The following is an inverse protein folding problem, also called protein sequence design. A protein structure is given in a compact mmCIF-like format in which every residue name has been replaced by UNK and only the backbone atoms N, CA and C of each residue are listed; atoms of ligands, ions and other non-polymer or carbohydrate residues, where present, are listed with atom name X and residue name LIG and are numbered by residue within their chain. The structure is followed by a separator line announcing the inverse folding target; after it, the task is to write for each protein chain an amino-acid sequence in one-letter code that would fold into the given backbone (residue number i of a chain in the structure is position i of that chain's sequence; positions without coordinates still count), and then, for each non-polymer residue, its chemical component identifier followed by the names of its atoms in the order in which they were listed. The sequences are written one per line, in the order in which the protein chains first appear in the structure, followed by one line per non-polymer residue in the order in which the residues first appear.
data_IF_542866185228
#
_entry.id   IF_542866185228
#
_cell.length_a   1.000
_cell.length_b   1.000
_cell.length_c   1.000
_cell.angle_alpha   90.00
_cell.angle_beta   90.00
_cell.angle_gamma   90.00
#
_symmetry.space_group_name_H-M   'P 1'
#
loop_
_entity.id
_entity.type
_entity.pdbx_description
1 polymer ?
#
# COMPACT_ATOMS: atom_id res chain seq x y z
N UNK A 1 -6.88 23.07 -14.72
CA UNK A 1 -6.11 24.16 -14.76
C UNK A 1 -5.80 25.03 -13.21
N UNK A 2 -6.90 24.91 -12.51
CA UNK A 2 -6.84 25.68 -10.97
C UNK A 2 -6.39 25.06 -9.87
N UNK A 3 -6.36 23.37 -10.21
CA UNK A 3 -6.07 22.33 -9.11
C UNK A 3 -4.35 22.15 -9.06
N UNK A 4 -3.88 21.91 -10.68
CA UNK A 4 -2.91 21.90 -10.91
C UNK A 4 -1.81 23.20 -10.01
N UNK A 5 -2.15 24.08 -10.21
CA UNK A 5 -1.82 25.56 -9.95
C UNK A 5 -1.50 25.80 -8.64
N UNK A 6 -2.45 24.82 -7.39
CA UNK A 6 -2.50 24.57 -6.17
C UNK A 6 -1.54 23.53 -5.60
N UNK A 7 -1.36 22.48 -6.44
CA UNK A 7 -0.71 21.57 -5.85
C UNK A 7 1.17 22.14 -6.31
N UNK A 8 1.31 22.45 -7.34
CA UNK A 8 2.67 23.09 -7.79
C UNK A 8 2.78 24.23 -6.65
N UNK A 9 1.56 25.03 -6.66
CA UNK A 9 2.39 26.39 -5.67
C UNK A 9 2.67 25.24 -3.77
N UNK A 10 1.93 24.22 -3.54
CA UNK A 10 2.15 23.40 -2.45
C UNK A 10 3.60 23.31 -2.62
N UNK A 11 3.76 21.87 -3.89
CA UNK A 11 5.10 21.55 -3.78
C UNK A 11 6.27 22.39 -4.08
N UNK A 12 6.31 23.73 -4.21
CA UNK A 12 6.90 24.39 -4.68
C UNK A 12 7.58 24.96 -3.32
N UNK A 13 6.32 25.92 -2.66
CA UNK A 13 6.72 26.56 -1.34
C UNK A 13 7.73 25.47 0.02
N UNK A 14 7.63 23.85 -0.57
CA UNK A 14 8.44 22.90 0.41
C UNK A 14 9.47 22.15 0.16
N UNK A 15 9.81 22.70 -0.98
CA UNK A 15 11.32 22.01 -1.10
C UNK A 15 12.71 22.82 -1.30
N UNK A 16 11.83 24.32 -0.14
CA UNK A 16 12.56 24.56 1.03
C UNK A 16 13.25 24.23 2.38
N UNK A 17 12.70 23.25 2.88
CA UNK A 17 12.66 22.85 4.30
C UNK A 17 14.09 21.48 4.60
N UNK A 18 14.96 21.97 5.28
CA UNK A 18 16.25 21.02 5.76
C UNK A 18 15.56 20.43 6.79
N UNK A 19 15.67 19.16 6.35
CA UNK A 19 16.31 18.17 8.08
C UNK A 19 15.50 17.92 8.84
N UNK A 20 14.53 17.71 9.21
CA UNK A 20 13.83 17.17 10.48
C UNK A 20 14.11 15.98 10.64
N UNK A 21 14.55 15.04 11.48
CA UNK A 21 14.90 14.04 12.14
C UNK A 21 13.14 13.49 12.39
N UNK A 22 12.99 12.15 12.08
CA UNK A 22 11.70 11.67 12.62
C UNK A 22 11.71 11.18 13.70
N UNK A 23 10.34 11.28 14.55
CA UNK A 23 10.00 11.37 16.24
C UNK A 23 8.83 9.94 15.10
N UNK A 24 9.42 8.50 15.63
CA UNK A 24 8.62 7.79 15.73
C UNK A 24 7.49 7.42 16.08
N UNK A 25 5.97 7.81 15.27
CA UNK A 25 4.79 7.97 15.77
C UNK A 25 4.60 6.58 16.54
N UNK A 26 4.21 6.57 17.75
CA UNK A 26 3.82 5.94 18.70
C UNK A 26 2.42 6.05 19.27
N UNK A 27 1.56 5.23 18.99
CA UNK A 27 -0.07 4.91 18.70
C UNK A 27 0.35 4.72 20.29
N UNK A 28 -0.30 5.57 21.12
CA UNK A 28 -0.76 5.26 22.67
C UNK A 28 -1.76 4.72 22.78
N UNK A 29 -2.36 3.97 23.32
CA UNK A 29 -3.02 2.92 23.66
C UNK A 29 -4.42 3.96 24.70
N UNK A 30 -5.30 3.92 23.82
CA UNK A 30 -6.20 4.76 24.75
C UNK A 30 -7.11 3.14 25.87
N UNK A 31 -6.43 3.27 26.61
CA UNK A 31 -6.70 2.72 28.50
C UNK A 31 -7.76 3.31 28.84
N UNK A 32 -9.02 3.32 28.36
CA UNK A 32 -10.44 3.39 29.11
C UNK A 32 -10.80 2.12 30.40
N UNK A 33 -10.20 2.33 31.55
CA UNK A 33 -10.95 2.00 32.90
C UNK A 33 -11.81 2.01 33.28
N UNK A 34 -12.85 1.33 32.61
CA UNK A 34 -14.05 0.95 33.15
C UNK A 34 -14.27 0.07 33.40
N UNK A 35 -14.92 -0.56 34.91
CA UNK A 35 -16.02 -1.70 35.32
C UNK A 35 -15.22 -3.19 34.99
N UNK A 36 -14.61 -3.59 35.01
CA UNK A 36 -14.73 -5.30 35.47
C UNK A 36 -16.05 -5.83 36.18
N UNK A 37 -16.85 -6.20 36.03
CA UNK A 37 -18.02 -7.19 36.59
C UNK A 37 -18.91 -8.04 35.58
N UNK A 38 -18.66 -9.05 35.26
CA UNK A 38 -19.11 -9.86 35.47
C UNK A 38 -18.72 -11.01 34.44
N UNK A 39 -18.37 -12.23 34.97
CA UNK A 39 -18.09 -13.83 34.06
C UNK A 39 -19.32 -13.77 33.59
N UNK A 40 -19.17 -13.33 31.86
CA UNK A 40 -19.68 -14.08 30.77
C UNK A 40 -18.77 -14.64 29.96
N UNK A 41 -19.24 -16.12 29.64
CA UNK A 41 -18.36 -17.13 29.23
C UNK A 41 -18.68 -16.51 27.52
N UNK A 42 -17.52 -15.95 26.86
CA UNK A 42 -17.37 -15.18 25.62
C UNK A 42 -16.99 -16.89 24.83
N UNK A 43 -17.79 -17.24 24.16
CA UNK A 43 -17.59 -18.38 23.40
C UNK A 43 -17.23 -17.97 22.03
N UNK A 44 -15.97 -17.41 21.90
CA UNK A 44 -15.74 -16.51 20.83
C UNK A 44 -14.93 -17.32 19.77
N UNK A 45 -15.67 -17.43 18.78
CA UNK A 45 -14.61 -18.65 17.69
C UNK A 45 -13.54 -17.69 17.43
N UNK A 46 -12.29 -17.92 18.39
CA UNK A 46 -11.20 -17.10 17.67
C UNK A 46 -10.52 -18.17 16.80
N UNK A 47 -10.80 -17.70 15.24
CA UNK A 47 -9.62 -18.27 14.28
C UNK A 47 -8.47 -18.85 14.90
N UNK A 48 -8.20 -20.10 15.36
CA UNK A 48 -6.77 -20.61 15.23
C UNK A 48 -5.53 -20.49 14.08
N UNK A 49 -4.38 -19.55 14.69
CA UNK A 49 -3.47 -19.37 13.70
C UNK A 49 -2.94 -20.52 12.97
N UNK A 50 -2.72 -20.41 12.13
CA UNK A 50 -2.04 -21.31 10.63
C UNK A 50 -1.17 -20.71 10.62
N UNK A 51 -0.10 -21.75 9.70
CA UNK A 51 1.16 -21.58 8.71
C UNK A 51 0.89 -21.56 7.78
N UNK A 52 1.82 -21.07 6.51
CA UNK A 52 1.61 -21.02 4.95
C UNK A 52 2.11 -22.39 5.16
N UNK A 53 1.35 -23.17 4.42
CA UNK A 53 1.49 -24.81 3.98
C UNK A 53 2.43 -24.68 2.55
N UNK A 54 3.12 -25.33 1.85
CA UNK A 54 4.33 -25.41 0.73
C UNK A 54 3.75 -26.77 0.24
N UNK A 55 3.83 -26.50 -0.87
CA UNK A 55 4.23 -27.96 -2.14
C UNK A 55 5.76 -28.91 -1.79
N UNK A 56 5.46 -30.14 -1.16
CA UNK A 56 6.44 -30.80 -0.72
C UNK A 56 7.42 -30.86 -1.82
N UNK A 57 7.29 -30.30 -3.34
CA UNK A 57 8.20 -30.63 -4.49
C UNK A 57 8.60 -29.39 -5.13
N UNK A 58 7.86 -28.45 -4.45
CA UNK A 58 7.68 -26.65 -5.07
C UNK A 58 7.90 -25.43 -3.89
N UNK A 59 8.77 -25.67 -2.62
CA UNK A 59 9.01 -24.62 -1.99
C UNK A 59 8.30 -22.99 -2.34
N UNK A 60 7.85 -22.85 -3.69
CA UNK A 60 7.79 -21.28 -4.13
C UNK A 60 6.50 -21.62 -4.10
N UNK A 61 5.68 -22.73 -4.43
CA UNK A 61 4.44 -22.60 -4.12
C UNK A 61 3.58 -22.82 -3.06
N UNK A 62 2.67 -22.25 -2.64
CA UNK A 62 1.88 -22.29 -1.25
C UNK A 62 0.92 -23.18 -1.65
N UNK A 63 0.65 -24.02 -0.51
CA UNK A 63 -0.59 -24.78 -0.93
C UNK A 63 -2.08 -24.61 -0.34
N UNK A 64 -1.40 -23.52 0.81
CA UNK A 64 -2.57 -22.92 1.79
C UNK A 64 -1.72 -21.67 2.83
N UNK A 65 -2.81 -20.68 2.58
CA UNK A 65 -2.66 -19.68 3.14
C UNK A 65 -2.65 -19.57 4.14
N UNK A 66 -1.25 -19.30 5.22
CA UNK A 66 -1.64 -18.96 6.74
C UNK A 66 -1.77 -17.56 6.97
N UNK A 67 -2.22 -17.56 8.41
CA UNK A 67 -2.45 -16.23 9.16
C UNK A 67 -2.45 -16.24 10.77
N UNK A 68 -2.14 -14.86 11.04
CA UNK A 68 -2.09 -14.95 12.47
C UNK A 68 -3.35 -14.02 12.98
N UNK A 69 -2.75 -13.88 14.11
CA UNK A 69 -4.31 -13.12 15.05
C UNK A 69 -4.83 -11.84 14.65
N UNK A 70 -5.88 -11.35 14.64
CA UNK A 70 -6.31 -10.07 13.42
C UNK A 70 -6.57 -10.22 12.17
N UNK A 71 -6.78 -11.67 11.86
CA UNK A 71 -6.84 -11.55 9.98
C UNK A 71 -6.05 -11.22 9.38
N UNK A 72 -4.51 -11.40 9.70
CA UNK A 72 -3.16 -11.13 9.02
C UNK A 72 -2.88 -12.21 8.34
N UNK A 73 -2.49 -11.78 7.26
CA UNK A 73 -1.84 -12.83 6.32
C UNK A 73 -1.09 -13.25 6.99
N UNK A 74 0.03 -14.32 6.96
CA UNK A 74 1.54 -14.69 7.30
C UNK A 74 2.78 -14.30 5.85
N UNK A 75 2.96 -13.65 5.90
CA UNK A 75 4.39 -13.28 4.84
C UNK A 75 4.49 -14.14 3.81
N UNK A 76 5.01 -14.61 2.67
CA UNK A 76 5.52 -15.29 2.10
C UNK A 76 6.98 -15.21 2.03
N UNK A 77 7.84 -16.25 1.94
CA UNK A 77 9.16 -16.21 1.97
C UNK A 77 9.31 -15.38 0.48
N UNK A 78 10.57 -15.09 0.21
CA UNK A 78 10.60 -14.06 -1.00
C UNK A 78 10.50 -14.90 -2.89
N UNK A 79 10.81 -15.94 -2.37
CA UNK A 79 10.69 -16.81 -3.43
C UNK A 79 9.27 -17.38 -3.80
N UNK A 80 8.47 -16.95 -3.29
CA UNK A 80 6.80 -17.68 -3.30
C UNK A 80 6.59 -16.98 -4.61
N UNK A 81 6.07 -17.78 -5.82
CA UNK A 81 6.10 -17.56 -7.21
C UNK A 81 4.54 -17.93 -7.02
N UNK A 82 3.72 -18.58 -6.40
CA UNK A 82 2.67 -19.29 -7.05
C UNK A 82 1.48 -19.53 -5.38
N UNK A 83 0.70 -19.19 -5.17
CA UNK A 83 -0.44 -19.27 -4.21
C UNK A 83 -1.50 -19.95 -4.50
N UNK A 84 -2.45 -20.54 -3.57
CA UNK A 84 -3.96 -20.62 -4.19
C UNK A 84 -4.19 -19.22 -4.55
N UNK A 85 -5.03 -19.75 -5.29
CA UNK A 85 -6.28 -18.70 -6.38
C UNK A 85 -7.63 -17.82 -5.34
N UNK A 86 -7.54 -18.49 -4.19
CA UNK A 86 -8.73 -17.92 -3.17
C UNK A 86 -8.04 -16.81 -1.88
N UNK A 87 -8.03 -15.97 -1.74
CA UNK A 87 -7.92 -15.76 -0.29
C UNK A 87 -8.58 -15.83 0.73
N UNK A 88 -8.30 -16.49 1.63
CA UNK A 88 -9.52 -17.51 3.10
C UNK A 88 -10.29 -15.74 2.54
N UNK A 89 -11.88 -15.95 3.19
CA UNK A 89 -12.19 -14.48 3.19
C UNK A 89 -12.44 -13.63 4.39
N UNK A 90 -12.30 -13.98 5.41
CA UNK A 90 -11.79 -13.86 7.20
C UNK A 90 -10.47 -12.56 6.70
N UNK A 91 -9.25 -12.51 5.91
CA UNK A 91 -8.46 -11.97 6.08
C UNK A 91 -8.67 -10.63 5.86
N UNK A 92 -8.07 -9.66 6.30
CA UNK A 92 -8.49 -8.12 6.16
C UNK A 92 -7.04 -7.34 6.50
N UNK A 93 -6.08 -7.81 6.66
CA UNK A 93 -4.56 -7.52 6.66
C UNK A 93 -3.75 -8.09 5.68
N UNK A 94 -2.95 -7.52 5.08
CA UNK A 94 -2.14 -8.14 3.96
C UNK A 94 -0.75 -7.62 4.04
N UNK A 95 -1.00 -6.65 4.98
CA UNK A 95 0.94 -6.03 5.72
C UNK A 95 1.79 -7.12 5.80
N UNK A 96 2.82 -7.04 4.27
CA UNK A 96 4.08 -7.02 3.99
C UNK A 96 4.26 -8.91 3.56
N UNK A 97 2.45 -8.96 2.79
CA UNK A 97 2.51 -10.19 2.63
C UNK A 97 3.56 -10.29 1.38
N UNK A 98 3.68 -10.06 0.47
CA UNK A 98 4.94 -10.22 -0.52
C UNK A 98 6.21 -9.15 -0.16
N UNK A 99 6.17 -8.95 0.93
CA UNK A 99 7.74 -7.56 1.57
C UNK A 99 8.85 -8.79 0.73
N UNK A 100 9.94 -7.86 -0.19
CA UNK A 100 11.03 -8.49 -0.43
C UNK A 100 11.04 -9.72 -1.51
N UNK A 101 10.07 -10.25 -2.41
CA UNK A 101 9.86 -10.79 -3.28
C UNK A 101 10.37 -10.56 -4.54
N UNK A 102 11.02 -11.32 -5.21
CA UNK A 102 12.09 -12.00 -6.49
C UNK A 102 11.53 -12.11 -7.38
N UNK A 103 10.12 -12.30 -7.76
CA UNK A 103 9.75 -12.53 -8.84
C UNK A 103 9.08 -11.66 -9.72
N UNK A 104 8.64 -11.59 -11.02
CA UNK A 104 8.44 -10.71 -11.52
C UNK A 104 6.39 -10.71 -11.69
N UNK A 105 6.04 -11.74 -11.57
CA UNK A 105 4.86 -12.60 -11.24
C UNK A 105 4.63 -13.22 -10.31
N UNK A 106 3.47 -13.51 -9.43
CA UNK A 106 3.19 -14.26 -8.81
C UNK A 106 1.87 -15.07 -8.75
N UNK A 107 1.58 -16.16 -9.29
CA UNK A 107 0.37 -16.79 -10.00
C UNK A 107 -0.63 -16.92 -9.07
N UNK A 108 -1.82 -16.56 -8.89
CA UNK A 108 -3.05 -17.07 -8.05
C UNK A 108 -3.27 -15.24 -7.16
N UNK A 109 -2.47 -14.54 -6.86
CA UNK A 109 -3.31 -13.40 -6.62
C UNK A 109 -3.94 -12.62 -7.55
N UNK A 110 -4.11 -12.82 -8.81
CA UNK A 110 -5.01 -11.81 -9.87
C UNK A 110 -6.27 -12.54 -9.78
N UNK A 111 -6.47 -13.61 -8.87
CA UNK A 111 -7.98 -13.94 -8.34
C UNK A 111 -8.37 -13.62 -6.77
N UNK A 112 -7.87 -12.94 -5.75
CA UNK A 112 -7.97 -12.60 -4.68
C UNK A 112 -8.85 -11.68 -4.59
N UNK A 113 -10.02 -11.92 -3.89
CA UNK A 113 -10.89 -10.94 -3.21
C UNK A 113 -10.70 -10.09 -2.19
N UNK A 114 -9.95 -9.28 -2.67
CA UNK A 114 -9.86 -8.31 -1.57
C UNK A 114 -10.52 -7.29 -1.41
N UNK A 115 -11.68 -7.02 -1.73
CA UNK A 115 -12.89 -6.06 -0.92
C UNK A 115 -13.12 -6.13 0.87
N UNK A 116 -12.82 -6.91 1.30
CA UNK A 116 -12.63 -6.65 2.77
C UNK A 116 -11.29 -6.17 3.75
N UNK A 117 -10.74 -6.04 2.99
CA UNK A 117 -9.06 -5.85 2.84
C UNK A 117 -9.09 -4.44 3.40
N UNK A 118 -8.31 -3.93 4.65
CA UNK A 118 -8.54 -2.81 4.85
C UNK A 118 -6.70 -2.16 5.58
N UNK A 119 -5.72 -3.16 5.13
CA UNK A 119 -4.52 -2.98 4.99
C UNK A 119 -3.44 -3.68 4.48
N UNK A 120 -3.48 -2.97 3.58
CA UNK A 120 -2.42 -2.65 2.25
C UNK A 120 -0.57 -2.53 2.48
N UNK A 121 -0.44 -2.38 3.83
CA UNK A 121 1.04 -2.04 4.07
C UNK A 121 1.73 -3.01 3.62
N UNK A 122 2.91 -2.43 3.07
CA UNK A 122 4.26 -2.80 2.62
C UNK A 122 4.08 -4.29 1.79
N UNK A 123 2.78 -4.23 1.20
CA UNK A 123 2.58 -5.53 0.53
C UNK A 123 3.40 -5.99 -0.77
N UNK A 124 4.00 -5.42 -1.08
CA UNK A 124 5.35 -5.62 -2.41
C UNK A 124 6.37 -4.83 -1.86
N UNK A 125 6.61 -4.24 -0.59
CA UNK A 125 7.59 -3.64 -0.03
C UNK A 125 9.04 -4.45 -0.27
N UNK A 126 9.53 -3.67 -1.27
CA UNK A 126 11.45 -3.79 -1.23
C UNK A 126 11.12 -5.18 -2.50
N UNK A 127 10.49 -4.92 -3.10
CA UNK A 127 9.94 -6.41 -4.56
C UNK A 127 10.54 -5.99 -5.60
N UNK A 128 12.26 -6.05 -5.88
CA UNK A 128 12.37 -5.09 -6.96
C UNK A 128 12.00 -5.54 -8.21
N UNK A 129 11.67 -6.75 -8.45
CA UNK A 129 11.19 -7.37 -9.82
C UNK A 129 9.67 -7.19 -10.21
N UNK A 130 9.06 -7.07 -8.95
CA UNK A 130 7.51 -7.29 -9.09
C UNK A 130 7.14 -6.66 -10.71
N UNK A 131 6.16 -6.54 -11.38
CA UNK A 131 5.63 -5.64 -12.60
C UNK A 131 4.58 -6.34 -13.28
N UNK A 132 3.29 -7.44 -12.37
CA UNK A 132 2.12 -7.80 -12.45
C UNK A 132 0.77 -7.23 -12.46
N UNK A 133 0.17 -6.53 -12.84
CA UNK A 133 -1.16 -5.89 -12.58
C UNK A 133 -1.92 -6.40 -11.75
N UNK A 134 -2.33 -5.73 -11.11
CA UNK A 134 -2.72 -6.11 -9.53
C UNK A 134 -4.62 -5.67 -10.27
N UNK A 135 -5.35 -6.56 -10.14
CA UNK A 135 -6.96 -6.89 -10.32
C UNK A 135 -7.74 -6.38 -8.72
N UNK A 136 -7.17 -5.95 -7.87
CA UNK A 136 -7.47 -5.78 -6.28
C UNK A 136 -8.66 -4.54 -6.38
N UNK A 137 -9.41 -5.15 -5.74
CA UNK A 137 -10.84 -4.15 -5.08
C UNK A 137 -10.05 -3.78 -3.56
N UNK A 138 -9.64 -2.21 -3.86
CA UNK A 138 -9.39 -1.72 -2.64
C UNK A 138 -10.20 -0.68 -1.55
N UNK A 139 -11.39 -1.12 -1.82
CA UNK A 139 -12.41 0.20 -1.67
C UNK A 139 -12.54 0.13 -0.51
N UNK A 140 -12.15 -1.19 0.48
CA UNK A 140 -12.17 -0.72 1.98
C UNK A 140 -10.70 -0.51 2.47
N UNK A 141 -9.95 -0.36 1.65
CA UNK A 141 -8.56 -0.41 2.26
C UNK A 141 -8.36 1.26 2.73
N UNK A 142 -8.00 1.25 4.06
CA UNK A 142 -7.66 2.74 4.81
C UNK A 142 -6.08 2.68 4.77
N UNK A 143 -5.39 1.97 5.02
CA UNK A 143 -3.69 1.96 4.84
C UNK A 143 -2.63 1.47 3.36
N UNK A 144 -2.47 2.39 3.01
CA UNK A 144 -1.62 1.85 2.00
C UNK A 144 -0.26 2.07 1.74
N UNK A 145 0.65 1.94 3.34
CA UNK A 145 2.00 2.76 3.84
C UNK A 145 2.92 1.58 2.93
N UNK A 146 3.65 2.35 2.21
CA UNK A 146 4.94 1.98 1.31
C UNK A 146 4.68 0.21 0.53
N UNK A 147 3.50 0.23 0.43
CA UNK A 147 2.86 -0.84 -0.50
C UNK A 147 3.72 -1.12 -1.83
N UNK A 148 3.97 -0.30 -2.47
CA UNK A 148 5.05 -0.68 -3.66
C UNK A 148 6.82 0.42 -3.31
N UNK A 149 6.79 0.40 -2.54
CA UNK A 149 7.94 0.67 -2.37
C UNK A 149 9.69 0.30 -2.27
N UNK A 150 10.34 0.78 -3.41
CA UNK A 150 11.23 0.14 -3.73
C UNK A 150 10.69 -1.52 -4.76
N UNK A 151 10.02 -1.74 -5.24
CA UNK A 151 9.26 -2.52 -6.25
C UNK A 151 10.01 -1.45 -7.76
N UNK A 152 11.17 -1.73 -7.68
CA UNK A 152 11.82 -1.13 -8.77
C UNK A 152 11.35 -1.11 -10.17
N UNK A 153 10.88 -2.30 -10.64
CA UNK A 153 10.22 -2.69 -11.86
C UNK A 153 9.00 -2.57 -11.90
N UNK A 154 8.18 -1.92 -10.74
CA UNK A 154 6.89 -1.78 -11.32
C UNK A 154 6.16 -1.23 -12.27
N UNK A 155 5.78 -1.29 -13.03
CA UNK A 155 5.24 -0.16 -14.45
C UNK A 155 3.97 -0.48 -14.75
N UNK A 156 3.03 -2.06 -13.83
CA UNK A 156 1.95 -2.14 -14.93
C UNK A 156 0.90 -1.28 -14.31
N UNK A 157 -0.48 -1.70 -14.78
CA UNK A 157 -1.24 -0.65 -14.13
C UNK A 157 -2.03 -0.79 -12.76
N UNK A 158 -2.59 -0.26 -12.06
CA UNK A 158 -3.19 -0.64 -10.69
C UNK A 158 -4.66 -1.23 -10.95
N UNK A 159 -5.09 -1.01 -12.18
CA UNK A 159 -6.80 -1.72 -12.12
C UNK A 159 -8.03 -0.51 -12.13
N UNK A 160 -8.94 -0.90 -12.42
CA UNK A 160 -10.11 -0.38 -13.00
C UNK A 160 -10.85 -0.57 -11.18
N UNK A 161 -10.52 -1.61 -10.55
CA UNK A 161 -10.81 -1.41 -8.74
C UNK A 161 -9.86 -1.07 -8.02
N UNK A 162 -9.09 -0.59 -8.17
CA UNK A 162 -8.10 0.10 -7.32
C UNK A 162 -8.70 1.69 -7.10
N UNK A 163 -9.59 1.43 -6.37
CA UNK A 163 -10.44 2.32 -4.96
C UNK A 163 -9.33 3.18 -3.62
N UNK A 164 -9.42 4.41 -3.83
CA UNK A 164 -8.18 4.60 -2.52
C UNK A 164 -9.23 5.96 -1.87
N UNK A 165 -10.48 5.58 -2.02
CA UNK A 165 -11.51 6.79 -1.37
C UNK A 165 -11.38 6.79 -0.14
N UNK A 166 -11.44 5.69 0.57
CA UNK A 166 -11.37 5.42 2.53
C UNK A 166 -9.60 5.27 2.43
N UNK A 167 -8.85 5.08 1.59
CA UNK A 167 -7.59 5.27 2.28
C UNK A 167 -7.29 6.71 3.17
N UNK A 168 -6.24 6.44 4.30
CA UNK A 168 -5.80 7.68 5.22
C UNK A 168 -4.71 7.63 4.99
N UNK A 169 -3.53 6.34 5.00
CA UNK A 169 -2.39 6.34 4.89
C UNK A 169 -1.61 6.33 3.76
N UNK A 170 -1.04 6.69 2.93
CA UNK A 170 -0.18 6.80 1.80
C UNK A 170 1.39 6.72 1.94
N UNK A 171 1.93 7.49 3.02
CA UNK A 171 3.34 7.52 3.53
C UNK A 171 4.25 6.19 2.28
N UNK A 172 5.12 6.88 1.35
CA UNK A 172 6.06 6.45 0.54
C UNK A 172 5.15 5.24 -0.28
N UNK A 173 4.02 5.33 -0.64
CA UNK A 173 3.04 3.71 -1.40
C UNK A 173 4.18 3.75 -2.40
N UNK A 174 4.76 5.13 -3.49
CA UNK A 174 5.76 4.15 -4.26
C UNK A 174 6.68 5.04 -4.24
N UNK A 175 7.14 5.23 -3.03
CA UNK A 175 8.57 5.70 -3.00
C UNK A 175 9.74 4.20 -3.94
N UNK A 176 10.81 5.08 -4.51
CA UNK A 176 11.40 4.19 -5.03
C UNK A 176 11.15 3.24 -5.66
N UNK A 177 9.70 3.47 -6.34
CA UNK A 177 8.90 2.79 -7.65
C UNK A 177 9.32 3.39 -8.88
N UNK A 178 10.64 3.28 -8.93
CA UNK A 178 11.80 4.08 -10.35
C UNK A 178 11.35 3.82 -11.85
N UNK A 179 10.81 2.59 -11.94
CA UNK A 179 9.89 2.52 -13.20
C UNK A 179 8.47 3.02 -13.39
N UNK A 180 7.84 3.13 -11.92
CA UNK A 180 6.42 3.69 -11.90
C UNK A 180 5.91 4.75 -13.16
N UNK A 181 5.04 4.44 -14.35
CA UNK A 181 4.70 5.72 -14.97
C UNK A 181 3.12 5.59 -15.69
N UNK A 182 2.54 4.88 -14.60
CA UNK A 182 1.48 4.43 -15.41
C UNK A 182 -0.04 5.67 -14.52
N UNK A 183 -1.00 6.00 -14.90
CA UNK A 183 -2.00 6.83 -14.66
C UNK A 183 -2.58 6.47 -13.62
N UNK A 184 -2.54 7.20 -12.25
CA UNK A 184 -3.38 6.61 -11.40
C UNK A 184 -4.74 5.97 -11.01
N UNK A 185 -5.91 6.60 -11.97
CA UNK A 185 -6.77 5.94 -12.44
C UNK A 185 -7.36 6.90 -11.49
N UNK A 186 -9.34 7.44 -12.09
CA UNK A 186 -10.54 8.08 -11.58
C UNK A 186 -10.50 7.82 -10.21
N UNK A 187 -10.40 6.36 -9.46
CA UNK A 187 -10.94 6.17 -8.29
C UNK A 187 -9.18 6.54 -7.37
N UNK A 188 -8.26 6.68 -8.02
CA UNK A 188 -7.71 6.95 -7.05
C UNK A 188 -7.45 8.40 -6.18
N UNK A 189 -8.49 8.57 -4.95
CA UNK A 189 -8.76 9.56 -4.38
C UNK A 189 -7.96 9.67 -3.16
N UNK A 190 -7.43 10.79 -2.91
CA UNK A 190 -6.94 11.52 -1.37
C UNK A 190 -7.10 12.30 -0.65
N UNK A 191 -8.55 12.10 -0.78
CA UNK A 191 -9.53 13.23 0.13
C UNK A 191 -9.59 12.89 1.69
N UNK A 192 -8.94 11.96 1.75
CA UNK A 192 -9.37 10.89 3.18
C UNK A 192 -7.81 10.79 3.92
N UNK A 193 -7.13 11.28 3.00
CA UNK A 193 -5.60 10.86 3.75
C UNK A 193 -5.07 11.99 4.29
N UNK A 194 -4.65 11.32 5.26
CA UNK A 194 -3.81 11.98 6.77
C UNK A 194 -2.33 12.22 6.10
N UNK A 195 -1.39 11.64 5.55
CA UNK A 195 -0.13 11.50 5.33
C UNK A 195 0.08 10.77 3.64
N UNK A 196 0.59 11.65 2.81
CA UNK A 196 1.44 11.36 1.62
C UNK A 196 2.76 11.63 1.50
N UNK A 197 3.41 11.69 3.04
CA UNK A 197 4.63 12.15 3.02
C UNK A 197 5.40 10.88 2.29
N UNK A 198 6.67 11.58 0.94
CA UNK A 198 7.63 10.79 0.66
C UNK A 198 6.63 9.85 -0.74
N UNK A 199 5.63 9.76 -0.87
CA UNK A 199 4.80 9.06 -1.70
C UNK A 199 5.05 8.59 -2.94
N UNK A 200 5.51 9.18 -3.71
CA UNK A 200 6.54 9.64 -5.13
C UNK A 200 7.98 9.53 -5.18
N UNK A 201 8.30 9.38 -3.77
CA UNK A 201 10.03 10.05 -3.82
C UNK A 201 11.08 9.14 -4.36
N UNK A 202 11.56 9.06 -5.34
CA UNK A 202 13.19 8.84 -5.87
C UNK A 202 11.72 8.06 -7.15
N UNK A 203 10.58 8.06 -7.48
CA UNK A 203 9.78 7.48 -8.38
C UNK A 203 10.40 8.31 -9.58
N UNK A 204 11.44 7.66 -10.59
CA UNK A 204 12.02 8.63 -11.49
C UNK A 204 11.58 8.43 -12.56
N UNK A 205 10.62 7.67 -12.96
CA UNK A 205 9.90 7.06 -14.36
C UNK A 205 8.75 8.05 -14.41
N UNK A 206 8.05 8.56 -12.92
CA UNK A 206 6.80 9.05 -12.94
C UNK A 206 6.44 10.85 -13.48
N UNK A 207 5.70 10.51 -14.32
CA UNK A 207 5.29 11.98 -15.42
C UNK A 207 3.73 11.83 -15.89
N UNK A 208 3.00 11.40 -15.20
CA UNK A 208 1.79 11.25 -15.20
C UNK A 208 0.59 12.61 -14.98
N UNK A 209 -0.27 13.29 -14.99
CA UNK A 209 -0.74 14.07 -14.64
C UNK A 209 -1.77 13.24 -12.97
N UNK A 210 -1.75 14.11 -12.35
CA UNK A 210 -2.88 13.79 -11.50
C UNK A 210 -3.88 13.50 -11.15
N UNK A 211 -4.94 12.63 -10.99
CA UNK A 211 -6.29 12.63 -11.12
C UNK A 211 -6.79 13.80 -10.39
N UNK A 212 -8.66 13.96 -10.48
CA UNK A 212 -8.87 15.07 -9.89
C UNK A 212 -9.52 14.93 -8.84
N UNK A 213 -9.28 13.73 -8.57
CA UNK A 213 -9.42 13.50 -6.99
C UNK A 213 -8.29 13.45 -5.80
N UNK A 214 -7.20 14.02 -6.46
CA UNK A 214 -5.78 13.73 -5.72
C UNK A 214 -6.13 15.13 -5.44
N UNK A 215 -6.87 15.36 -4.27
CA UNK A 215 -6.49 16.15 -3.22
C UNK A 215 -5.94 16.37 -1.80
N UNK A 216 -5.08 17.78 -1.74
CA UNK A 216 -4.41 17.38 -0.47
C UNK A 216 -5.11 18.32 0.57
N UNK A 217 -5.38 18.04 1.57
CA UNK A 217 -6.45 18.78 2.47
C UNK A 217 -5.15 20.00 3.67
N UNK A 218 -5.83 20.51 4.14
CA UNK A 218 -4.85 21.85 4.96
C UNK A 218 -4.62 20.30 6.63
N UNK A 219 -2.78 20.49 6.75
CA UNK A 219 -2.73 19.70 7.92
C UNK A 219 -2.46 18.32 7.39
N UNK A 220 -2.01 17.72 6.04
CA UNK A 220 -1.77 16.60 5.68
C UNK A 220 -0.48 16.49 5.75
N UNK A 221 0.56 15.66 5.89
CA UNK A 221 1.74 15.48 5.61
C UNK A 221 2.32 15.34 4.26
N UNK A 222 2.88 15.70 3.38
CA UNK A 222 3.78 16.23 2.01
C UNK A 222 4.56 16.34 1.94
N UNK A 223 5.57 16.49 3.13
CA UNK A 223 6.91 16.23 2.94
C UNK A 223 7.54 15.26 2.26
N UNK A 224 8.77 15.94 1.04
CA UNK A 224 9.37 14.91 0.38
C UNK A 224 8.61 14.41 -1.22
N UNK A 225 7.13 14.76 -1.06
CA UNK A 225 6.40 13.80 -2.09
C UNK A 225 6.77 13.38 -3.32
N UNK A 226 7.49 14.85 -4.13
CA UNK A 226 8.15 14.52 -5.05
C UNK A 226 9.94 14.25 -5.26
N UNK A 227 10.04 14.06 -3.68
CA UNK A 227 11.83 14.30 -3.94
C UNK A 227 12.77 13.72 -4.59
N UNK A 228 13.66 13.90 -6.02
CA UNK A 228 13.87 12.74 -6.90
C UNK A 228 13.34 12.40 -7.83
N UNK A 229 11.73 12.38 -7.91
CA UNK A 229 11.03 12.69 -8.84
C UNK A 229 11.45 12.85 -10.40
N UNK A 230 12.32 12.81 -11.21
CA UNK A 230 13.04 13.58 -11.64
C UNK A 230 12.12 14.21 -12.67
N UNK A 231 11.22 13.21 -13.60
CA UNK A 231 10.09 12.81 -14.60
C UNK A 231 9.35 13.65 -14.38
N UNK A 232 8.71 14.07 -13.47
CA UNK A 232 7.76 14.66 -13.13
C UNK A 232 7.64 16.07 -13.21
N UNK A 233 6.50 16.09 -14.05
CA UNK A 233 5.90 17.62 -14.55
C UNK A 233 7.06 18.18 -15.10
N UNK A 234 8.05 17.41 -15.95
CA UNK A 234 9.10 18.54 -16.97
C UNK A 234 8.38 18.88 -18.40
N UNK A 235 7.04 18.10 -18.79
CA UNK A 235 6.77 18.83 -20.17
C UNK A 235 5.76 19.41 -20.39
N UNK A 236 5.83 21.12 -19.76
CA UNK A 236 5.45 21.96 -19.50
C UNK A 236 6.24 23.22 -20.24
N UNK A 237 7.37 22.87 -20.59
CA UNK A 237 8.42 23.54 -21.24
C UNK A 237 8.75 23.03 -22.85
N UNK A 238 7.61 23.74 -23.61
CA UNK A 238 8.07 23.68 -25.36
C UNK A 238 7.40 24.80 -25.32
#
# INVERSE_FOLDING_TARGET
MKNLLTILKAVMAFSGAKNHSHTEHNLTTLTNKSEINTRESINDNILQEQDNEFDPLNQNRVTKIGWTQGNKIRPFPKNVNEVPESLPSHITNLDSAFAFNTNVKIKGIEKWDTSKVTNFRRVFYVAPKFNQPITWDTSSGVNFISMFHGAESFNSSLGNKFNTSKGEWFFGMFQAAKSFNQPLGDKFDTRNAKDLEAMFAIAQAFNQPLPENFLIKEGVGVTSMFYYAYKFNKTYHI
#
